data_IF_679815717742
#
_entry.id   IF_679815717742
#
_cell.length_a   1.000
_cell.length_b   1.000
_cell.length_c   1.000
_cell.angle_alpha   90.00
_cell.angle_beta   90.00
_cell.angle_gamma   90.00
#
_symmetry.space_group_name_H-M   'P 1'
#
loop_
_entity.id
_entity.type
_entity.pdbx_description
1 polymer ?
#
# COMPACT_ATOMS: atom_id res chain seq x y z
N UNK A 1 -16.55 41.03 -4.43
CA UNK A 1 -15.47 39.58 -4.59
C UNK A 1 -15.71 38.72 -3.42
N UNK A 2 -16.87 37.58 -3.07
CA UNK A 2 -16.92 36.94 -1.65
C UNK A 2 -15.26 35.85 -1.89
N UNK A 3 -14.92 35.35 -1.29
CA UNK A 3 -14.01 34.78 -1.02
C UNK A 3 -14.57 32.79 -1.32
N UNK A 4 -14.19 32.34 -1.48
CA UNK A 4 -14.98 30.89 -1.35
C UNK A 4 -14.68 30.25 0.02
N UNK A 5 -15.64 29.59 0.73
CA UNK A 5 -15.83 29.34 1.51
C UNK A 5 -14.96 28.68 1.92
N UNK A 6 -14.11 28.47 3.01
CA UNK A 6 -12.92 26.97 3.32
C UNK A 6 -14.47 26.02 3.89
N UNK A 7 -14.42 24.86 2.70
CA UNK A 7 -15.13 23.72 3.45
C UNK A 7 -14.14 22.81 4.03
N UNK A 8 -14.15 23.13 4.98
CA UNK A 8 -13.64 22.45 6.41
C UNK A 8 -14.12 21.35 6.08
N UNK A 9 -13.71 20.07 5.44
CA UNK A 9 -14.43 18.96 5.37
C UNK A 9 -14.58 18.03 7.46
N UNK A 10 -15.75 18.47 7.89
CA UNK A 10 -15.52 17.78 8.69
C UNK A 10 -15.01 15.90 9.04
N UNK A 11 -13.65 16.22 9.56
CA UNK A 11 -13.60 14.45 10.04
C UNK A 11 -14.39 13.63 10.70
N UNK A 12 -15.76 14.46 11.38
CA UNK A 12 -17.14 13.41 11.63
C UNK A 12 -18.06 12.54 10.55
N UNK A 13 -17.36 13.44 9.03
CA UNK A 13 -18.45 12.67 8.06
C UNK A 13 -18.14 10.87 7.18
N UNK A 14 -19.07 10.47 7.64
CA UNK A 14 -18.99 8.82 7.06
C UNK A 14 -17.89 8.98 5.63
N UNK A 15 -17.28 7.80 5.58
CA UNK A 15 -16.53 7.46 4.44
C UNK A 15 -17.75 7.49 3.24
N UNK A 16 -17.28 7.83 1.81
CA UNK A 16 -18.22 7.63 0.88
C UNK A 16 -17.58 6.30 0.75
N UNK A 17 -18.58 5.16 0.16
CA UNK A 17 -18.38 4.04 -0.24
C UNK A 17 -17.00 3.80 -1.08
N UNK A 18 -16.52 3.95 -1.93
CA UNK A 18 -15.16 3.90 -2.22
C UNK A 18 -14.10 4.05 -1.21
N UNK A 19 -14.36 4.93 -0.17
CA UNK A 19 -13.46 5.35 0.58
C UNK A 19 -13.34 3.91 2.18
N UNK A 20 -14.54 3.71 2.14
CA UNK A 20 -15.17 3.01 3.40
C UNK A 20 -14.35 1.44 2.96
N UNK A 21 -14.53 0.88 1.53
CA UNK A 21 -13.72 0.07 0.87
C UNK A 21 -12.25 0.00 0.90
N UNK A 22 -12.09 1.07 0.45
CA UNK A 22 -10.10 1.04 0.90
C UNK A 22 -9.59 1.01 2.12
N UNK A 23 -10.68 2.03 2.99
CA UNK A 23 -10.34 1.45 4.57
C UNK A 23 -10.37 0.29 4.97
N UNK A 24 -11.14 -0.87 4.37
CA UNK A 24 -11.45 -2.06 5.35
C UNK A 24 -10.13 -2.89 4.56
N UNK A 25 -10.16 -3.04 3.12
CA UNK A 25 -9.08 -3.47 2.84
C UNK A 25 -8.33 -3.19 3.01
N UNK A 26 -7.27 -2.12 3.69
CA UNK A 26 -5.69 -1.59 4.14
C UNK A 26 -6.02 -1.81 5.11
N UNK A 27 -6.99 -2.06 6.40
CA UNK A 27 -7.01 -2.78 8.07
C UNK A 27 -6.97 -4.16 7.55
N UNK A 28 -7.19 -5.06 6.35
CA UNK A 28 -7.06 -5.89 6.16
C UNK A 28 -5.70 -6.52 5.68
N UNK A 29 -5.23 -5.74 5.22
CA UNK A 29 -3.28 -5.57 4.66
C UNK A 29 -2.75 -5.80 5.98
N UNK A 30 -3.30 -4.86 7.19
CA UNK A 30 -2.28 -4.82 8.20
C UNK A 30 -2.66 -5.26 9.45
N UNK A 31 -4.10 -6.25 9.64
CA UNK A 31 -3.99 -7.61 10.09
C UNK A 31 -3.60 -8.87 9.14
N UNK A 32 -3.15 -9.14 8.43
CA UNK A 32 -2.71 -10.15 7.61
C UNK A 32 -0.88 -9.88 7.91
N UNK A 33 -1.06 -8.49 7.98
CA UNK A 33 0.43 -8.21 7.84
C UNK A 33 1.24 -8.97 9.82
N UNK A 34 0.48 -8.49 10.67
CA UNK A 34 0.66 -8.55 12.12
C UNK A 34 0.39 -10.00 11.88
N UNK A 35 -0.65 -10.48 11.97
CA UNK A 35 -0.53 -12.66 11.63
C UNK A 35 0.48 -13.38 11.08
N UNK A 36 0.97 -12.72 10.00
CA UNK A 36 1.99 -13.29 8.89
C UNK A 36 3.43 -13.01 9.98
N UNK A 37 3.15 -12.05 10.50
CA UNK A 37 4.73 -12.01 11.15
C UNK A 37 4.44 -12.42 12.86
N UNK A 38 3.88 -12.18 13.49
CA UNK A 38 3.38 -12.74 14.45
C UNK A 38 3.96 -14.53 14.96
N UNK A 39 4.84 -14.49 16.29
CA UNK A 39 5.60 -15.63 16.62
C UNK A 39 6.44 -15.94 15.38
N UNK A 40 7.27 -15.28 15.03
CA UNK A 40 8.70 -15.16 14.15
C UNK A 40 9.38 -14.97 15.20
N UNK A 41 10.76 -15.73 15.13
CA UNK A 41 12.08 -15.31 15.25
C UNK A 41 12.46 -14.41 14.16
N UNK A 42 13.88 -13.75 14.74
CA UNK A 42 14.32 -12.92 13.47
C UNK A 42 14.92 -13.36 12.82
N UNK A 43 16.01 -14.75 12.75
CA UNK A 43 16.12 -15.58 11.83
C UNK A 43 15.26 -16.23 10.54
N UNK A 44 14.15 -16.69 11.66
CA UNK A 44 12.14 -16.97 10.67
C UNK A 44 12.11 -15.57 9.91
N UNK A 45 12.46 -14.33 10.40
CA UNK A 45 11.65 -13.03 9.34
C UNK A 45 12.76 -13.14 8.13
N UNK A 46 14.29 -13.21 9.00
CA UNK A 46 14.68 -12.89 7.56
C UNK A 46 15.23 -13.54 6.59
N UNK A 47 14.77 -14.92 6.58
CA UNK A 47 15.13 -16.36 6.00
C UNK A 47 14.53 -16.23 4.93
N UNK A 48 15.25 -16.20 3.61
CA UNK A 48 15.48 -16.55 1.88
C UNK A 48 15.08 -18.07 1.77
N UNK A 49 14.18 -18.33 0.66
CA UNK A 49 14.02 -19.54 0.39
C UNK A 49 15.29 -20.50 -0.60
N UNK A 50 15.60 -19.19 -1.19
CA UNK A 50 16.77 -19.25 -2.37
C UNK A 50 17.80 -18.06 -2.33
N UNK A 51 18.55 -18.30 -3.02
CA UNK A 51 19.39 -17.35 -3.92
C UNK A 51 18.69 -16.06 -4.61
N UNK A 52 18.43 -14.68 -4.38
CA UNK A 52 17.65 -14.04 -5.50
C UNK A 52 16.10 -14.35 -5.23
N UNK A 53 15.58 -14.80 -4.14
CA UNK A 53 14.57 -15.05 -3.30
C UNK A 53 14.21 -14.17 -2.29
N UNK A 54 13.28 -13.07 -1.97
CA UNK A 54 13.14 -12.21 -0.83
C UNK A 54 12.54 -13.02 0.67
N UNK A 55 12.83 -12.60 1.82
CA UNK A 55 12.08 -12.78 3.25
C UNK A 55 11.45 -12.03 3.34
N UNK A 56 10.46 -12.51 4.19
CA UNK A 56 9.36 -11.69 4.72
C UNK A 56 9.57 -10.13 5.30
N UNK A 57 10.91 -10.13 5.63
CA UNK A 57 11.26 -8.89 6.11
C UNK A 57 11.85 -8.04 4.82
N UNK A 58 12.20 -9.16 3.97
CA UNK A 58 12.32 -8.25 2.31
C UNK A 58 11.32 -8.04 1.70
N UNK A 59 9.87 -8.33 1.68
CA UNK A 59 8.24 -8.32 1.28
C UNK A 59 7.92 -7.03 2.01
N UNK A 60 8.40 -6.58 3.29
CA UNK A 60 7.76 -5.86 4.38
C UNK A 60 8.47 -4.46 4.00
N UNK A 61 10.04 -4.70 3.60
CA UNK A 61 10.42 -3.38 3.50
C UNK A 61 10.61 -2.90 1.95
N UNK A 62 10.23 -3.79 1.06
CA UNK A 62 10.10 -3.52 -0.06
C UNK A 62 9.00 -2.20 -0.54
N UNK A 63 7.50 -3.18 0.20
CA UNK A 63 6.64 -2.32 0.46
C UNK A 63 6.36 -0.79 1.39
N UNK A 64 7.19 -1.01 2.15
CA UNK A 64 7.38 0.49 2.94
C UNK A 64 8.25 1.44 2.00
N UNK A 65 9.32 1.02 1.17
CA UNK A 65 9.57 1.81 0.14
C UNK A 65 8.59 2.35 -0.87
N UNK A 66 8.04 1.48 -1.26
CA UNK A 66 7.21 1.75 -2.88
C UNK A 66 5.93 2.70 -2.36
N UNK A 67 5.45 2.17 -0.96
CA UNK A 67 4.18 3.00 -0.26
C UNK A 67 4.89 4.52 0.06
N UNK A 68 6.08 4.88 0.21
CA UNK A 68 6.44 5.84 1.03
C UNK A 68 6.84 6.87 -0.39
N UNK A 69 6.50 6.27 -1.46
CA UNK A 69 6.63 6.96 -3.04
C UNK A 69 5.44 7.20 -3.29
N UNK A 70 4.77 6.25 -3.01
CA UNK A 70 3.39 6.88 -3.22
C UNK A 70 2.60 7.57 -2.47
N UNK A 71 2.80 7.42 -1.17
CA UNK A 71 2.21 8.50 -0.34
C UNK A 71 2.14 9.83 -0.49
N UNK A 72 3.89 9.98 -0.52
CA UNK A 72 3.86 11.25 -1.43
C UNK A 72 3.24 12.01 -2.83
N UNK A 73 3.13 11.38 -3.48
CA UNK A 73 2.46 11.87 -5.15
C UNK A 73 1.19 11.82 -3.89
N UNK A 74 0.19 10.99 -3.27
CA UNK A 74 -0.84 10.59 -2.76
C UNK A 74 -1.40 12.17 -2.03
N UNK A 75 -0.26 12.42 -1.71
CA UNK A 75 -0.68 13.64 -0.11
C UNK A 75 -0.46 15.17 -1.32
N UNK A 76 0.12 15.13 -2.36
CA UNK A 76 0.85 15.97 -3.60
C UNK A 76 -0.59 16.60 -4.27
N UNK A 77 -1.14 15.08 -4.85
CA UNK A 77 -2.58 14.95 -5.32
C UNK A 77 -3.99 15.59 -4.40
N UNK A 78 -3.56 15.20 -3.51
CA UNK A 78 -4.86 15.83 -2.35
C UNK A 78 -4.97 16.95 -2.23
N UNK A 79 -3.46 17.98 -2.40
CA UNK A 79 -3.24 19.02 -2.28
C UNK A 79 -3.54 20.06 -3.51
N UNK A 80 -3.09 19.40 -4.76
CA UNK A 80 -3.47 20.14 -5.57
C UNK A 80 -4.97 20.06 -5.86
N UNK A 81 -5.98 18.86 -5.82
CA UNK A 81 -7.19 18.68 -5.89
C UNK A 81 -8.06 19.36 -5.32
N UNK A 82 -7.61 19.87 -3.94
CA UNK A 82 -8.14 20.70 -2.76
C UNK A 82 -8.14 22.34 -3.64
N UNK A 83 -7.07 23.23 -4.01
CA UNK A 83 -6.54 24.02 -4.61
C UNK A 83 -8.09 24.11 -5.85
N UNK A 84 -7.85 23.22 -6.46
CA UNK A 84 -8.41 23.33 -7.81
C UNK A 84 -9.73 22.78 -7.35
N UNK A 85 -10.70 22.72 -6.21
CA UNK A 85 -11.91 22.63 -6.10
C UNK A 85 -12.21 21.17 -6.85
N UNK A 86 -11.77 19.96 -6.85
CA UNK A 86 -12.21 18.98 -7.42
C UNK A 86 -12.98 17.95 -6.20
N UNK A 87 -14.28 18.61 -5.84
CA UNK A 87 -15.15 18.15 -4.85
C UNK A 87 -16.21 17.17 -5.41
N UNK A 88 -16.44 15.78 -4.77
CA UNK A 88 -17.78 15.18 -5.42
C UNK A 88 -18.16 13.83 -4.30
N UNK A 89 -19.20 13.17 -4.09
CA UNK A 89 -19.39 12.01 -2.97
C UNK A 89 -19.32 11.32 -4.02
N UNK A 90 -19.08 11.23 -5.03
CA UNK A 90 -19.31 10.06 -6.30
C UNK A 90 -20.86 9.69 -6.35
N UNK A 91 -20.67 8.67 -6.92
CA UNK A 91 -20.26 7.60 -7.18
C UNK A 91 -19.39 7.39 -8.33
N UNK A 92 -18.65 6.73 -8.25
CA UNK A 92 -16.98 6.60 -9.03
C UNK A 92 -16.83 6.01 -10.02
N UNK A 93 -16.93 6.07 -11.26
CA UNK A 93 -16.65 5.11 -12.25
C UNK A 93 -15.06 5.23 -12.67
N UNK A 94 -13.99 4.33 -12.24
CA UNK A 94 -12.65 4.30 -13.37
C UNK A 94 -12.70 3.78 -14.58
N UNK A 95 -11.73 4.74 -14.94
CA UNK A 95 -11.27 3.89 -16.83
C UNK A 95 -11.08 2.87 -16.05
N UNK A 96 -11.35 1.98 -17.96
CA UNK A 96 -10.96 0.26 -18.11
C UNK A 96 -9.35 0.23 -17.83
N UNK A 97 -8.55 1.02 -18.16
CA UNK A 97 -7.08 1.00 -18.51
C UNK A 97 -6.48 0.92 -17.28
N UNK A 98 -6.80 1.62 -16.45
CA UNK A 98 -6.36 2.09 -14.85
C UNK A 98 -6.78 0.89 -13.96
N UNK A 99 -8.19 0.05 -13.89
CA UNK A 99 -8.68 -0.89 -13.51
C UNK A 99 -7.76 -2.64 -14.65
N UNK A 100 -7.22 -2.28 -15.29
CA UNK A 100 -6.57 -3.88 -15.82
C UNK A 100 -5.53 -3.52 -15.22
N UNK A 101 -4.74 -2.47 -15.04
CA UNK A 101 -3.10 -2.24 -14.23
C UNK A 101 -3.51 -2.52 -12.57
N UNK A 102 -4.39 -2.08 -12.50
CA UNK A 102 -4.84 -2.81 -10.69
C UNK A 102 -4.97 -4.25 -10.77
N UNK A 103 -5.86 -4.55 -11.79
CA UNK A 103 -6.46 -6.43 -11.72
C UNK A 103 -4.91 -7.07 -11.94
N UNK A 104 -3.55 -6.55 -13.30
CA UNK A 104 -2.94 -6.85 -13.08
C UNK A 104 -1.51 -7.10 -11.82
N UNK A 105 -2.03 -6.54 -10.20
CA UNK A 105 -1.16 -6.19 -9.53
C UNK A 105 -1.56 -7.06 -8.63
N UNK A 106 -2.50 -7.80 -8.60
CA UNK A 106 -3.53 -8.73 -7.54
C UNK A 106 -2.49 -10.00 -7.00
N UNK A 107 -3.10 -10.96 -6.10
CA UNK A 107 -1.64 -11.34 -5.24
C UNK A 107 -1.31 -12.95 -6.19
N UNK A 108 -2.09 -13.33 -7.17
CA UNK A 108 -1.23 -14.56 -7.65
C UNK A 108 -0.73 -14.13 -9.30
N UNK A 109 0.38 -13.60 -9.30
CA UNK A 109 1.00 -12.88 -10.85
C UNK A 109 1.30 -14.07 -11.74
N UNK A 110 0.50 -14.05 -12.79
CA UNK A 110 0.86 -14.82 -14.07
C UNK A 110 2.56 -14.62 -14.33
N UNK A 111 2.96 -13.30 -14.25
CA UNK A 111 4.53 -12.71 -14.47
C UNK A 111 4.94 -12.74 -13.21
N UNK A 112 6.65 -12.94 -13.15
CA UNK A 112 7.28 -12.05 -12.22
C UNK A 112 7.99 -11.22 -13.03
N UNK A 113 7.79 -10.05 -12.03
CA UNK A 113 8.39 -8.67 -12.38
C UNK A 113 9.99 -8.34 -11.65
N UNK A 114 10.78 -8.26 -12.41
CA UNK A 114 11.86 -7.52 -11.40
C UNK A 114 11.35 -5.93 -10.77
N UNK A 115 11.60 -6.20 -9.40
CA UNK A 115 11.39 -4.39 -8.71
C UNK A 115 12.55 -3.83 -9.63
N UNK A 116 12.37 -2.69 -9.82
CA UNK A 116 13.11 -1.58 -10.37
C UNK A 116 14.56 -1.67 -9.23
N UNK A 117 15.63 -1.14 -9.42
CA UNK A 117 16.81 -1.23 -8.56
C UNK A 117 16.42 -0.15 -7.40
N UNK A 118 15.37 0.99 -6.97
CA UNK A 118 15.31 1.96 -6.49
C UNK A 118 14.39 1.42 -5.45
N UNK A 119 13.61 0.72 -5.60
CA UNK A 119 12.22 -0.35 -4.60
C UNK A 119 12.79 -1.72 -4.19
N UNK A 120 13.96 -2.09 -4.14
CA UNK A 120 14.43 -3.17 -3.66
C UNK A 120 14.95 -2.68 -2.40
N UNK A 121 14.51 -4.30 -1.51
CA UNK A 121 14.12 -3.75 -0.29
C UNK A 121 16.35 -3.96 0.04
N UNK A 122 15.84 -2.70 1.39
CA UNK A 122 17.46 -2.26 2.10
C UNK A 122 18.01 -3.90 2.51
N UNK A 123 19.23 -3.97 2.52
CA UNK A 123 19.93 -5.03 3.33
C UNK A 123 19.78 -4.96 4.50
N UNK A 124 19.96 -6.15 5.58
CA UNK A 124 20.28 -5.97 7.04
C UNK A 124 19.75 -5.07 8.10
N UNK A 125 18.28 -5.15 7.93
CA UNK A 125 17.36 -4.04 8.45
C UNK A 125 17.13 -4.67 9.63
N UNK A 126 17.24 -3.99 10.87
CA UNK A 126 16.47 -5.06 12.37
C UNK A 126 15.06 -4.93 12.14
N UNK A 127 14.67 -6.20 12.77
CA UNK A 127 13.08 -6.31 12.26
C UNK A 127 12.40 -5.32 13.21
N UNK A 128 12.51 -4.80 14.34
CA UNK A 128 11.68 -3.73 14.54
C UNK A 128 11.71 -2.60 14.36
N UNK A 129 12.62 -2.05 13.22
CA UNK A 129 12.95 -0.98 12.17
C UNK A 129 11.72 -1.00 10.89
N UNK A 130 12.05 -2.83 10.40
CA UNK A 130 11.03 -2.93 9.07
C UNK A 130 9.44 -3.21 9.74
N UNK A 131 8.88 -3.84 10.31
CA UNK A 131 7.72 -3.76 11.42
C UNK A 131 7.26 -2.25 11.70
N UNK A 132 8.17 -1.30 12.52
CA UNK A 132 7.47 0.07 13.06
C UNK A 132 7.27 1.29 11.57
N UNK A 133 8.14 0.82 10.54
CA UNK A 133 8.31 1.74 9.07
C UNK A 133 7.22 0.79 8.49
N UNK A 134 6.84 -0.29 8.33
CA UNK A 134 5.52 -0.95 7.33
C UNK A 134 4.51 0.04 8.09
N UNK A 135 3.72 -0.12 9.22
CA UNK A 135 2.73 -0.02 10.27
C UNK A 135 2.42 1.31 10.52
N UNK A 136 3.66 2.36 10.53
CA UNK A 136 3.35 3.40 10.30
C UNK A 136 3.08 4.49 9.30
N UNK A 137 3.81 3.89 7.68
CA UNK A 137 3.25 4.03 6.76
C UNK A 137 1.76 3.35 6.42
N UNK A 138 1.29 2.83 6.93
CA UNK A 138 -0.40 2.30 6.98
C UNK A 138 -1.25 3.36 8.04
N UNK A 139 -0.83 3.69 8.69
CA UNK A 139 -1.60 4.67 9.77
C UNK A 139 -1.52 5.80 8.81
N UNK A 140 -0.59 6.03 8.12
CA UNK A 140 -0.58 7.46 7.04
C UNK A 140 -1.35 7.38 6.03
N UNK A 141 -1.32 6.20 5.05
CA UNK A 141 -2.51 5.75 3.75
C UNK A 141 -3.68 5.76 4.48
N UNK A 142 -3.71 5.23 5.53
CA UNK A 142 -5.08 5.36 6.33
C UNK A 142 -5.44 6.74 6.62
N UNK A 143 -4.87 7.97 7.22
CA UNK A 143 -4.86 8.80 6.96
C UNK A 143 -5.42 9.92 5.76
N UNK A 144 -4.82 9.17 4.95
CA UNK A 144 -5.01 10.11 3.66
C UNK A 144 -6.17 9.41 2.42
N UNK A 145 -6.73 7.98 2.98
CA UNK A 145 -7.99 7.74 3.06
C UNK A 145 -9.25 8.67 3.31
N UNK A 146 -8.76 8.92 4.91
CA UNK A 146 -9.90 9.82 5.74
C UNK A 146 -9.89 11.04 4.59
N UNK A 147 -8.74 11.78 4.48
CA UNK A 147 -8.39 13.10 3.96
C UNK A 147 -9.24 13.54 2.73
N UNK A 148 -9.67 11.83 2.03
CA UNK A 148 -9.62 12.14 0.42
C UNK A 148 -11.37 11.96 0.64
N UNK A 149 -11.65 11.88 1.53
CA UNK A 149 -13.37 12.15 1.64
C UNK A 149 -14.03 13.69 1.16
N UNK A 150 -15.07 13.88 0.58
CA UNK A 150 -16.28 14.54 -0.09
C UNK A 150 -14.58 15.14 -1.61
N UNK A 151 -13.23 14.74 -1.87
CA UNK A 151 -12.84 15.07 -2.95
C UNK A 151 -13.21 14.08 -4.51
N UNK A 152 -12.98 14.51 -5.77
CA UNK A 152 -13.89 13.92 -6.62
C UNK A 152 -11.88 12.53 -6.69
N UNK A 153 -12.62 11.42 -6.55
CA UNK A 153 -11.65 10.63 -6.96
C UNK A 153 -11.02 10.22 -8.09
N UNK A 154 -11.90 10.43 -8.89
CA UNK A 154 -11.72 9.90 -10.55
C UNK A 154 -11.19 11.28 -11.13
N UNK A 155 -11.08 12.47 -10.73
CA UNK A 155 -10.58 13.77 -11.86
C UNK A 155 -9.66 13.85 -11.15
N UNK A 156 -8.99 13.75 -9.44
CA UNK A 156 -8.04 13.71 -9.01
C UNK A 156 -6.87 12.84 -9.29
N UNK A 157 -5.64 13.42 -10.09
CA UNK A 157 -4.98 12.05 -10.91
C UNK A 157 -3.47 12.41 -10.07
N UNK A 158 -2.85 11.00 -9.67
CA UNK A 158 -1.84 10.80 -9.61
C UNK A 158 -0.85 10.46 -10.60
N UNK A 159 0.25 11.13 -10.96
CA UNK A 159 1.36 10.70 -11.60
C UNK A 159 1.89 9.38 -11.17
N UNK A 160 2.04 8.52 -11.86
CA UNK A 160 2.45 7.39 -11.52
C UNK A 160 4.54 8.19 -11.25
N UNK A 161 5.35 6.97 -10.20
CA UNK A 161 6.03 7.21 -9.97
C UNK A 161 7.36 6.54 -11.06
N UNK A 162 7.05 5.29 -11.34
CA UNK A 162 7.65 4.78 -12.67
C UNK A 162 7.71 5.31 -14.12
N UNK A 163 6.80 5.79 -14.48
CA UNK A 163 6.43 6.76 -15.63
C UNK A 163 5.38 7.87 -15.97
N UNK A 164 5.75 9.23 -16.30
CA UNK A 164 5.11 10.43 -15.99
C UNK A 164 4.19 10.25 -17.21
N UNK A 165 4.65 9.39 -18.09
CA UNK A 165 2.89 8.96 -19.07
C UNK A 165 1.78 8.29 -18.18
N UNK A 166 1.98 7.92 -17.11
CA UNK A 166 1.02 6.97 -16.72
C UNK A 166 0.11 8.10 -15.80
N UNK A 167 -0.98 8.57 -15.36
CA UNK A 167 -1.67 9.08 -14.75
C UNK A 167 -2.85 8.53 -13.98
N UNK A 168 -2.61 7.84 -13.18
CA UNK A 168 -4.16 7.34 -12.62
C UNK A 168 -5.11 7.63 -11.83
N UNK A 169 -6.21 7.92 -11.71
CA UNK A 169 -7.28 8.42 -10.70
C UNK A 169 -6.71 8.28 -9.27
N UNK A 170 -7.10 9.10 -8.55
CA UNK A 170 -6.42 8.69 -6.67
C UNK A 170 -7.20 7.65 -6.43
N UNK A 171 -8.83 7.10 -6.77
CA UNK A 171 -9.43 6.36 -6.40
C UNK A 171 -8.74 4.46 -6.70
N UNK A 172 -8.12 4.90 -7.95
CA UNK A 172 -7.36 3.97 -8.95
C UNK A 172 -5.81 3.83 -8.85
N UNK A 173 -5.10 4.70 -8.09
CA UNK A 173 -4.56 4.51 -6.99
C UNK A 173 -4.60 3.79 -5.59
N UNK A 174 -5.29 4.12 -4.90
CA UNK A 174 -5.33 3.73 -3.73
C UNK A 174 -5.69 2.17 -4.15
N UNK A 175 -6.54 1.96 -5.12
CA UNK A 175 -6.45 0.42 -5.37
C UNK A 175 -5.12 -0.33 -6.05
N UNK A 176 -4.40 0.65 -6.92
CA UNK A 176 -3.21 -0.56 -7.41
C UNK A 176 -2.06 -0.55 -5.69
N UNK A 177 -2.10 0.44 -4.73
CA UNK A 177 -1.37 0.21 -3.75
C UNK A 177 -2.12 -1.03 -2.97
N UNK A 178 -2.91 -1.40 -2.72
CA UNK A 178 -3.69 -2.18 -1.79
C UNK A 178 -3.53 -3.39 -2.46
N UNK A 179 -3.32 -4.22 -3.97
CA UNK A 179 -3.76 -5.00 -4.30
C UNK A 179 -1.67 -5.26 -4.57
N UNK A 180 -1.09 -4.32 -4.78
CA UNK A 180 0.41 -4.61 -4.44
C UNK A 180 0.64 -4.99 -3.33
N UNK A 181 0.09 -4.22 -2.00
CA UNK A 181 0.52 -5.03 -0.92
C UNK A 181 -0.09 -6.41 -0.42
N UNK A 182 -1.55 -6.39 -0.66
CA UNK A 182 -1.86 -7.56 -0.78
C UNK A 182 -1.06 -8.74 -1.17
N UNK A 183 -0.34 -8.52 -2.74
CA UNK A 183 0.35 -9.82 -3.55
C UNK A 183 2.01 -9.67 -2.81
N UNK A 184 2.87 -9.01 -2.33
CA UNK A 184 3.57 -9.47 -1.19
C UNK A 184 3.23 -9.38 0.11
N UNK A 185 2.54 -9.57 0.75
CA UNK A 185 1.99 -10.46 1.73
C UNK A 185 1.90 -12.21 1.32
N UNK A 186 0.78 -12.21 0.36
CA UNK A 186 0.65 -13.31 -0.11
C UNK A 186 2.43 -13.83 -0.68
N UNK A 187 2.96 -13.25 -1.27
CA UNK A 187 4.63 -13.74 -1.46
C UNK A 187 4.83 -14.05 -0.05
N UNK A 188 5.17 -13.35 0.91
CA UNK A 188 5.49 -13.12 2.26
C UNK A 188 4.84 -14.75 2.76
N UNK A 189 3.72 -15.20 3.05
CA UNK A 189 3.23 -15.88 3.52
C UNK A 189 3.72 -17.70 2.19
N UNK A 190 4.35 -17.50 1.27
CA UNK A 190 4.92 -18.48 0.47
C UNK A 190 5.96 -18.93 1.16
N UNK A 191 6.50 -17.95 1.25
CA UNK A 191 8.12 -18.08 2.14
C UNK A 191 7.78 -18.82 3.75
N UNK A 192 6.92 -17.96 4.67
CA UNK A 192 6.35 -19.05 5.54
C UNK A 192 6.23 -20.40 5.54
N UNK A 193 5.43 -20.59 4.41
CA UNK A 193 4.86 -21.79 3.84
C UNK A 193 5.48 -23.05 3.06
N UNK A 194 6.92 -22.43 2.77
CA UNK A 194 8.44 -23.13 2.26
C UNK A 194 8.37 -24.48 3.46
N UNK A 195 8.07 -25.84 2.70
CA UNK A 195 8.38 -27.19 3.48
C UNK A 195 10.17 -26.65 3.92
N UNK A 196 10.60 -25.79 3.73
CA UNK A 196 11.83 -26.31 4.37
C UNK A 196 12.07 -24.73 5.31
N UNK A 197 11.27 -24.40 5.48
CA UNK A 197 11.40 -23.19 7.13
C UNK A 197 11.64 -23.29 7.85
N UNK A 198 12.16 -22.86 8.23
CA UNK A 198 12.96 -22.98 9.54
C UNK A 198 12.20 -23.26 10.75
N UNK A 199 12.35 -24.27 11.69
CA UNK A 199 11.17 -24.52 13.00
C UNK A 199 11.55 -23.47 13.89
N UNK A 200 10.96 -23.20 14.40
CA UNK A 200 10.93 -22.20 15.49
C UNK A 200 12.11 -22.91 16.82
N UNK A 201 13.35 -22.71 17.08
CA UNK A 201 14.12 -23.19 18.47
C UNK A 201 13.09 -23.10 19.21
N UNK A 202 12.67 -24.35 19.76
CA UNK A 202 12.20 -24.58 21.05
C UNK A 202 13.15 -24.03 22.07
N UNK A 203 12.75 -22.80 23.08
CA UNK A 203 13.35 -22.55 24.13
C UNK A 203 13.76 -23.18 25.14
N UNK A 204 14.78 -23.75 25.30
CA UNK A 204 14.98 -24.45 26.48
C UNK A 204 15.37 -23.11 27.63
N UNK A 205 14.00 -24.34 28.17
CA UNK A 205 13.67 -22.74 29.75
C UNK A 205 14.67 -23.38 30.65
#
# INVERSE_FOLDING_TARGET
>A
MTAPADKTIDAAEPLVSDLEDFRRLLEGVVADARDLTAELSDSQFEWRPAPGQWSIAECLDHLTQTGRVALRHIRETLADARRRGLYSRGPFRYGLLGQMIVRSMGPRPRMKFKAPAAFRPQPARARAEVERDFFALQDELLGCIRESNGLNLRRAKVTSPVTRLLRLSLGQEFALLIAHEQRHLWQARQVRANPVFPKAVASDG
#
